data_IF_787039361277
#
_entry.id   IF_787039361277
#
_cell.length_a   1.000
_cell.length_b   1.000
_cell.length_c   1.000
_cell.angle_alpha   90.00
_cell.angle_beta   90.00
_cell.angle_gamma   90.00
#
_symmetry.space_group_name_H-M   'P 1'
#
loop_
_entity.id
_entity.type
_entity.pdbx_description
1 polymer ?
#
# COMPACT_ATOMS: atom_id res chain seq x y z
N UNK A 1 6.57 -16.68 -13.14
CA UNK A 1 6.12 -16.61 -12.14
C UNK A 1 6.01 -15.13 -12.30
N UNK A 2 4.47 -14.67 -11.80
CA UNK A 2 4.72 -12.85 -11.47
C UNK A 2 5.99 -12.37 -10.69
N UNK A 3 6.31 -12.38 -9.48
CA UNK A 3 7.05 -12.34 -8.62
C UNK A 3 8.49 -11.90 -9.35
N UNK A 4 8.89 -12.64 -10.41
CA UNK A 4 10.61 -12.49 -10.68
C UNK A 4 9.96 -11.35 -11.79
N UNK A 5 9.30 -11.04 -12.76
CA UNK A 5 9.43 -9.64 -13.43
C UNK A 5 9.55 -9.00 -12.56
N UNK A 6 8.78 -8.24 -11.54
CA UNK A 6 8.67 -7.69 -10.77
C UNK A 6 10.17 -7.00 -9.90
N UNK A 7 10.51 -8.16 -9.60
CA UNK A 7 11.50 -8.50 -8.43
C UNK A 7 12.76 -7.66 -8.94
N UNK A 8 12.78 -8.41 -10.53
CA UNK A 8 13.89 -7.79 -11.73
C UNK A 8 13.70 -6.65 -12.20
N UNK A 9 12.45 -6.10 -12.11
CA UNK A 9 12.54 -4.56 -12.42
C UNK A 9 12.81 -3.58 -11.22
N UNK A 10 12.67 -4.38 -9.85
CA UNK A 10 12.98 -3.50 -8.57
C UNK A 10 14.21 -3.54 -8.14
N UNK A 11 15.17 -4.60 -8.88
CA UNK A 11 16.74 -4.92 -9.05
C UNK A 11 17.19 -3.65 -9.45
N UNK A 12 16.57 -3.86 -10.91
CA UNK A 12 17.17 -2.80 -12.08
C UNK A 12 17.27 -1.08 -11.34
N UNK A 13 16.23 -1.03 -10.91
CA UNK A 13 16.15 0.35 -10.48
C UNK A 13 16.92 0.47 -9.23
N UNK A 14 17.09 0.09 -8.18
CA UNK A 14 18.04 0.32 -7.22
C UNK A 14 19.44 0.44 -7.68
N UNK A 15 19.73 -0.42 -8.87
CA UNK A 15 21.03 0.14 -9.62
C UNK A 15 21.38 0.88 -10.73
N UNK A 16 20.14 1.76 -10.19
CA UNK A 16 20.47 2.80 -11.52
C UNK A 16 19.80 3.04 -12.11
N UNK A 17 18.92 1.83 -12.57
CA UNK A 17 18.26 2.01 -14.18
C UNK A 17 16.76 2.66 -13.94
N UNK A 18 16.70 3.90 -14.71
CA UNK A 18 15.23 4.81 -14.84
C UNK A 18 14.29 3.97 -14.20
N UNK A 19 13.01 4.51 -13.23
CA UNK A 19 11.94 3.58 -13.07
C UNK A 19 10.67 3.62 -14.16
N UNK A 20 10.82 4.72 -15.15
CA UNK A 20 10.55 4.83 -16.65
C UNK A 20 10.42 3.84 -17.06
N UNK A 21 11.63 3.29 -17.38
CA UNK A 21 12.09 2.65 -18.34
C UNK A 21 11.86 0.98 -17.70
N UNK A 22 11.99 0.71 -16.76
CA UNK A 22 11.67 -0.67 -16.19
C UNK A 22 10.71 -0.70 -16.37
N UNK A 23 9.87 0.08 -15.75
CA UNK A 23 8.02 -0.54 -15.35
C UNK A 23 6.94 -0.18 -16.84
N UNK A 24 7.44 0.05 -18.23
CA UNK A 24 7.11 -0.41 -19.28
C UNK A 24 6.80 -1.77 -19.50
N UNK A 25 6.88 -2.94 -18.41
CA UNK A 25 7.08 -4.26 -18.63
C UNK A 25 6.57 -4.60 -17.47
N UNK A 26 6.13 -3.84 -16.21
CA UNK A 26 5.21 -3.96 -14.90
C UNK A 26 3.83 -4.39 -15.45
N UNK A 27 3.36 -5.44 -15.08
CA UNK A 27 1.68 -5.57 -14.77
C UNK A 27 1.48 -5.17 -13.66
N UNK A 28 0.00 -4.04 -13.46
CA UNK A 28 -0.51 -4.22 -12.36
C UNK A 28 -0.74 -4.99 -11.39
N UNK A 29 -1.05 -6.20 -11.83
CA UNK A 29 -1.46 -7.39 -10.99
C UNK A 29 -0.42 -7.89 -10.05
N UNK A 30 0.68 -7.75 -10.86
CA UNK A 30 2.13 -8.43 -10.72
C UNK A 30 2.68 -7.49 -9.43
N UNK A 31 2.45 -5.94 -9.34
CA UNK A 31 2.07 -4.72 -8.61
C UNK A 31 1.85 -5.42 -7.12
N UNK A 32 0.57 -5.42 -7.16
CA UNK A 32 -0.38 -5.97 -6.18
C UNK A 32 0.10 -7.26 -5.52
N UNK A 33 0.39 -8.24 -6.48
CA UNK A 33 1.25 -9.29 -5.55
C UNK A 33 2.43 -9.18 -4.69
N UNK A 34 3.07 -8.61 -5.49
CA UNK A 34 4.44 -8.21 -4.73
C UNK A 34 4.39 -7.54 -3.36
N UNK A 35 3.63 -6.44 -3.08
CA UNK A 35 3.15 -5.79 -2.31
C UNK A 35 2.10 -7.40 -1.08
N UNK A 36 1.25 -7.28 -1.48
CA UNK A 36 0.83 -8.98 -1.04
C UNK A 36 2.44 -9.84 -0.32
N UNK A 37 2.70 -10.51 -1.44
CA UNK A 37 4.21 -11.35 -0.61
C UNK A 37 4.92 -10.89 -0.06
N UNK A 38 5.65 -9.35 0.20
CA UNK A 38 6.18 -8.31 1.36
C UNK A 38 5.11 -8.50 2.56
N UNK A 39 4.11 -8.40 2.72
CA UNK A 39 3.05 -8.76 3.93
C UNK A 39 3.24 -9.81 4.42
N UNK A 40 3.30 -10.59 3.58
CA UNK A 40 3.13 -12.38 4.17
C UNK A 40 4.18 -12.57 4.79
N UNK A 41 5.72 -12.13 3.85
CA UNK A 41 6.90 -12.51 4.29
C UNK A 41 7.47 -11.74 5.91
N UNK A 42 6.04 -10.31 6.20
CA UNK A 42 6.32 -10.24 7.89
C UNK A 42 5.02 -10.48 9.02
N UNK A 43 4.79 -11.92 8.20
CA UNK A 43 3.92 -12.51 9.38
C UNK A 43 2.56 -11.98 8.71
N UNK A 44 2.28 -10.58 8.29
CA UNK A 44 0.67 -10.93 8.14
C UNK A 44 -0.28 -11.73 7.18
N UNK A 45 -1.18 -11.68 7.78
CA UNK A 45 -2.37 -12.06 6.80
C UNK A 45 -3.12 -11.30 5.72
N UNK A 46 -2.66 -11.92 4.43
CA UNK A 46 -3.47 -10.91 3.24
C UNK A 46 -4.40 -11.70 2.67
N UNK A 47 -5.24 -10.73 2.30
CA UNK A 47 -6.05 -10.40 1.53
C UNK A 47 -6.49 -9.57 0.11
N UNK A 48 -6.26 -10.35 -0.68
CA UNK A 48 -6.26 -9.14 -1.98
C UNK A 48 -7.83 -8.82 -2.34
N UNK A 49 -8.05 -7.75 -3.45
CA UNK A 49 -9.28 -7.40 -3.31
C UNK A 49 -10.31 -7.62 -2.79
N UNK A 50 -10.10 -7.16 -1.75
CA UNK A 50 -11.58 -7.38 -0.44
C UNK A 50 -12.34 -6.42 -0.87
N UNK A 51 -13.68 -6.56 -1.20
CA UNK A 51 -14.54 -5.89 -1.32
C UNK A 51 -15.32 -6.07 -0.28
N UNK A 52 -16.34 -5.24 -0.07
CA UNK A 52 -17.63 -4.30 0.40
C UNK A 52 -18.65 -4.02 0.37
N UNK A 53 -20.15 -4.30 0.59
CA UNK A 53 -20.85 -3.65 -0.25
C UNK A 53 -21.72 -3.09 1.00
N UNK A 54 -22.28 -1.84 0.42
CA UNK A 54 -23.62 -0.88 1.39
C UNK A 54 -22.52 -0.08 1.97
N UNK A 55 -21.84 0.88 1.25
CA UNK A 55 -21.51 1.23 -0.17
C UNK A 55 -20.51 -0.10 -0.38
N UNK A 56 -20.42 -0.10 -2.12
CA UNK A 56 -19.62 -0.78 -2.58
C UNK A 56 -17.96 -0.21 -2.60
N UNK A 57 -17.06 -0.53 -1.84
CA UNK A 57 -15.71 -0.58 -1.49
C UNK A 57 -14.31 -1.78 -2.13
N UNK A 58 -13.82 -1.37 -2.79
CA UNK A 58 -12.72 -1.86 -3.03
C UNK A 58 -11.70 -1.32 -2.33
N UNK A 59 -10.54 -3.00 -1.91
CA UNK A 59 -9.44 -2.59 -1.12
C UNK A 59 -8.37 -3.74 -1.81
N UNK A 60 -7.32 -3.05 -2.60
CA UNK A 60 -6.48 -3.67 -3.44
C UNK A 60 -5.69 -4.56 -2.77
N UNK A 61 -5.23 -4.09 -1.44
CA UNK A 61 -4.66 -5.45 -0.26
C UNK A 61 -4.96 -5.05 1.02
N UNK A 62 -5.02 -6.12 1.88
CA UNK A 62 -5.40 -5.72 3.53
C UNK A 62 -4.70 -6.51 3.88
N UNK A 63 -3.51 -6.44 4.77
CA UNK A 63 -2.54 -7.49 6.20
C UNK A 63 -3.34 -6.87 6.98
N UNK A 64 -3.07 -8.22 7.83
CA UNK A 64 -3.70 -8.20 9.06
C UNK A 64 -2.73 -9.06 10.10
N UNK A 65 -2.22 -8.33 11.58
CA UNK A 65 -0.97 -8.70 12.32
C UNK A 65 -1.54 -7.99 13.57
N UNK A 66 -1.86 -8.87 14.74
CA UNK A 66 -1.99 -8.56 16.01
C UNK A 66 -3.06 -7.63 16.00
N UNK A 67 -3.88 -7.76 15.87
CA UNK A 67 -5.17 -6.63 15.77
C UNK A 67 -5.05 -5.96 15.18
N UNK A 68 -3.92 -5.15 14.21
CA UNK A 68 -3.62 -4.30 13.42
C UNK A 68 -3.99 -4.46 12.10
N UNK A 69 -4.36 -3.69 11.50
CA UNK A 69 -4.46 -3.77 9.91
C UNK A 69 -4.13 -2.95 9.24
N UNK A 70 -3.26 -3.10 7.68
CA UNK A 70 -2.90 -2.49 6.81
C UNK A 70 -3.56 -2.26 5.63
N UNK A 71 -4.52 -1.07 4.95
CA UNK A 71 -5.04 -1.51 4.08
C UNK A 71 -4.58 -0.56 3.11
N UNK A 72 -3.86 -1.17 1.79
CA UNK A 72 -3.07 -0.96 0.88
C UNK A 72 -4.04 -0.06 -0.60
N UNK A 73 -3.94 0.99 -1.01
CA UNK A 73 -4.33 1.46 -1.90
C UNK A 73 -3.30 1.13 -2.78
N UNK A 74 -2.81 0.52 -4.26
CA UNK A 74 -1.71 0.15 -4.33
C UNK A 74 -1.86 1.26 -6.59
N UNK A 75 -1.28 2.58 -6.26
CA UNK A 75 -0.91 3.19 -7.50
C UNK A 75 0.30 3.25 -8.21
N UNK A 76 0.13 3.65 -9.55
CA UNK A 76 0.76 3.22 -10.69
C UNK A 76 1.26 4.18 -11.85
N UNK A 77 0.41 5.25 -11.34
CA UNK A 77 0.72 6.29 -12.25
C UNK A 77 2.20 7.11 -12.21
N UNK A 78 2.60 7.53 -13.35
CA UNK A 78 3.70 8.00 -13.53
C UNK A 78 3.89 9.30 -12.88
N UNK A 79 2.81 10.30 -13.39
CA UNK A 79 2.81 11.90 -12.26
C UNK A 79 1.47 11.58 -11.49
N UNK A 80 1.68 12.30 -10.49
CA UNK A 80 0.98 12.66 -9.60
C UNK A 80 0.97 13.69 -9.04
N UNK A 81 -0.05 14.85 -9.09
CA UNK A 81 -0.05 16.05 -8.38
C UNK A 81 -0.45 15.79 -7.14
N UNK A 82 -0.14 17.06 -6.23
CA UNK A 82 -0.54 16.74 -5.25
C UNK A 82 -2.04 16.67 -4.85
N UNK A 83 -2.68 17.53 -5.34
CA UNK A 83 -4.37 17.67 -5.30
C UNK A 83 -4.92 15.88 -5.79
N UNK A 84 -4.13 15.45 -6.72
CA UNK A 84 -4.80 14.17 -7.30
C UNK A 84 -3.88 13.41 -5.97
N UNK A 85 -2.67 12.89 -5.48
CA UNK A 85 -2.61 12.26 -3.70
C UNK A 85 -3.73 12.64 -2.75
N UNK A 86 -4.08 14.11 -2.54
CA UNK A 86 -5.16 14.28 -1.60
C UNK A 86 -6.25 13.51 -1.77
N UNK A 87 -6.91 13.55 -2.98
CA UNK A 87 -8.33 12.45 -3.57
C UNK A 87 -7.70 11.48 -3.11
N UNK A 88 -7.14 10.68 -3.54
CA UNK A 88 -6.49 9.55 -3.17
C UNK A 88 -6.50 9.25 -1.54
N UNK A 89 -5.37 9.80 -0.51
CA UNK A 89 -6.00 9.33 0.83
C UNK A 89 -7.07 9.84 0.95
N UNK A 90 -7.79 10.53 0.87
CA UNK A 90 -8.92 11.04 1.52
C UNK A 90 -9.50 9.72 0.82
N UNK A 91 -9.76 9.15 -0.34
CA UNK A 91 -10.83 7.68 -0.28
C UNK A 91 -10.28 6.95 0.25
N UNK A 92 -9.07 6.80 0.57
CA UNK A 92 -8.56 5.46 0.97
C UNK A 92 -9.00 5.77 2.92
N UNK A 93 -8.86 6.73 3.26
CA UNK A 93 -9.40 7.13 4.41
C UNK A 93 -10.75 6.83 4.82
N UNK A 94 -11.76 7.04 3.36
CA UNK A 94 -13.50 6.87 3.79
C UNK A 94 -13.07 5.14 4.09
N UNK A 95 -12.87 4.62 2.74
CA UNK A 95 -12.39 2.93 2.81
C UNK A 95 -12.30 2.37 4.46
N UNK A 96 -11.48 2.85 5.19
CA UNK A 96 -10.88 2.29 5.98
C UNK A 96 -11.67 2.32 6.97
N UNK A 97 -12.77 3.79 7.38
CA UNK A 97 -13.55 4.34 8.26
C UNK A 97 -14.69 2.78 8.21
N UNK A 98 -15.09 2.80 6.57
CA UNK A 98 -16.28 1.77 6.46
C UNK A 98 -15.52 0.29 6.58
N UNK A 99 -14.56 0.30 6.60
CA UNK A 99 -13.34 -1.60 6.90
C UNK A 99 -13.82 -2.05 8.31
N UNK A 100 -13.08 -0.56 9.31
CA UNK A 100 -13.10 -0.99 10.74
C UNK A 100 -14.30 -0.73 11.24
N UNK A 101 -15.78 -0.19 10.63
CA UNK A 101 -16.98 -0.25 11.43
C UNK A 101 -17.69 -1.23 11.42
N UNK A 102 -16.82 -1.98 10.77
CA UNK A 102 -17.66 -4.26 10.60
C UNK A 102 -16.99 -5.07 11.13
N UNK A 103 -15.86 -4.33 12.03
CA UNK A 103 -15.04 -4.65 12.80
C UNK A 103 -14.65 -4.74 14.61
N UNK A 104 -14.45 -5.51 15.11
CA UNK A 104 -14.30 -5.22 16.44
C UNK A 104 -12.43 -5.02 16.92
N UNK A 105 -12.12 -4.29 17.17
CA UNK A 105 -10.89 -4.33 18.19
C UNK A 105 -9.28 -4.62 17.08
N UNK A 106 -10.34 -3.67 16.00
CA UNK A 106 -9.18 -3.41 14.86
C UNK A 106 -8.67 -2.12 15.13
N UNK A 107 -7.50 -1.87 14.83
CA UNK A 107 -6.57 -0.95 14.40
C UNK A 107 -5.98 -0.87 13.11
N UNK A 108 -6.73 0.32 12.35
CA UNK A 108 -6.43 0.11 11.10
C UNK A 108 -5.78 1.49 10.36
N UNK A 109 -4.55 1.18 9.37
CA UNK A 109 -3.99 2.21 8.87
C UNK A 109 -4.04 2.24 7.20
N UNK A 110 -4.82 3.62 7.01
CA UNK A 110 -4.89 3.59 5.76
C UNK A 110 -3.06 3.55 5.07
N UNK A 111 -3.15 3.32 3.58
CA UNK A 111 -1.49 3.36 3.58
C UNK A 111 -2.01 3.23 1.43
N UNK A 112 -0.81 4.30 0.83
CA UNK A 112 -0.90 3.66 -0.15
C UNK A 112 0.43 3.81 -1.37
N UNK A 113 0.25 2.56 -1.73
CA UNK A 113 1.91 1.98 -2.06
C UNK A 113 1.96 2.29 -3.60
N UNK A 114 3.12 3.04 -4.28
CA UNK A 114 3.48 3.81 -5.26
C UNK A 114 4.25 3.21 -6.20
N UNK A 115 4.44 3.41 -7.56
CA UNK A 115 5.16 2.50 -7.93
C UNK A 115 7.06 3.53 -8.48
N UNK A 116 6.14 5.05 -8.99
CA UNK A 116 7.22 5.97 -9.35
C UNK A 116 7.88 6.79 -8.47
N UNK A 117 7.26 7.09 -7.26
CA UNK A 117 8.17 7.91 -6.56
C UNK A 117 9.25 7.58 -5.93
N UNK A 118 10.20 8.21 -5.67
CA UNK A 118 11.25 7.65 -4.87
C UNK A 118 11.93 7.97 -3.45
N UNK A 119 10.60 8.74 -2.88
CA UNK A 119 10.58 9.09 -0.82
C UNK A 119 9.27 8.73 -0.30
N UNK A 120 9.42 8.15 0.57
CA UNK A 120 7.77 8.53 1.20
C UNK A 120 7.58 9.48 1.56
N UNK A 121 5.99 9.58 1.83
CA UNK A 121 6.02 10.94 1.90
C UNK A 121 4.62 11.08 2.77
N UNK A 122 3.55 11.82 3.40
CA UNK A 122 2.85 11.93 3.94
C UNK A 122 1.52 13.16 3.47
N UNK A 123 0.00 12.66 3.70
CA UNK A 123 -0.46 13.72 3.33
C UNK A 123 -1.43 13.64 4.14
N UNK A 124 -1.59 13.85 5.63
CA UNK A 124 -3.03 13.79 6.52
C UNK A 124 -2.62 12.83 7.14
N UNK A 125 -1.00 12.60 7.35
CA UNK A 125 -0.33 11.61 8.01
C UNK A 125 -0.86 10.09 7.92
N UNK A 126 -1.25 9.77 6.20
CA UNK A 126 -1.34 8.52 5.43
C UNK A 126 -0.10 8.33 4.99
N UNK A 127 1.01 7.63 5.12
CA UNK A 127 2.16 7.32 4.17
C UNK A 127 1.93 6.71 2.63
N UNK A 128 2.49 7.60 1.67
CA UNK A 128 2.25 7.10 0.43
C UNK A 128 4.12 7.17 0.31
N UNK A 129 4.05 5.68 -0.22
CA UNK A 129 5.33 4.89 0.47
C UNK A 129 5.45 3.88 -0.91
N UNK A 130 7.08 4.69 -2.01
CA UNK A 130 7.55 3.46 -2.67
C UNK A 130 7.47 2.15 -2.49
N UNK A 131 7.28 1.42 -3.64
CA UNK A 131 7.57 -0.13 -3.09
C UNK A 131 8.50 -0.45 -2.55
N UNK A 132 10.02 0.31 -3.95
CA UNK A 132 11.22 -0.18 -3.16
C UNK A 132 11.33 0.08 -1.53
N UNK A 133 10.44 0.53 -0.97
CA UNK A 133 10.84 1.07 0.72
C UNK A 133 9.97 0.42 1.21
N UNK A 134 8.90 -0.02 1.02
CA UNK A 134 7.66 -0.80 1.40
C UNK A 134 8.17 -1.70 2.14
N UNK A 135 8.70 -2.59 2.20
CA UNK A 135 9.78 -3.51 2.80
C UNK A 135 10.25 -3.54 4.23
N UNK A 136 11.14 -2.02 4.12
CA UNK A 136 11.61 -1.33 5.19
C UNK A 136 10.60 -0.93 5.61
N UNK A 137 9.40 0.15 5.30
CA UNK A 137 8.37 0.64 5.94
C UNK A 137 7.04 -0.44 6.95
N UNK A 138 7.25 -1.54 6.16
CA UNK A 138 6.39 -2.63 6.94
C UNK A 138 7.61 -2.97 8.50
N UNK A 139 8.62 -3.26 8.44
CA UNK A 139 9.58 -3.65 9.09
C UNK A 139 9.57 -2.39 10.57
N UNK A 140 9.67 -1.05 10.25
CA UNK A 140 9.27 -0.23 11.50
C UNK A 140 7.78 0.23 11.82
N UNK A 141 6.82 -0.88 11.01
CA UNK A 141 5.32 -0.31 10.82
C UNK A 141 4.81 0.00 12.72
N UNK A 142 5.57 -0.93 13.32
CA UNK A 142 4.65 -1.31 14.34
C UNK A 142 5.09 0.13 15.57
N UNK A 143 6.73 0.24 15.30
CA UNK A 143 7.52 1.34 15.91
C UNK A 143 6.87 2.71 15.53
N UNK A 144 6.15 3.14 14.69
CA UNK A 144 5.57 4.11 14.14
C UNK A 144 3.89 4.67 13.80
N UNK A 145 3.54 3.87 14.73
CA UNK A 145 1.95 3.69 14.01
C UNK A 145 1.40 4.56 14.91
N UNK A 146 2.27 5.65 16.29
CA UNK A 146 1.83 6.80 16.57
C UNK A 146 1.33 8.33 16.09
N UNK A 147 2.74 8.11 14.79
CA UNK A 147 3.36 8.67 14.11
C UNK A 147 1.96 9.03 12.52
N UNK A 148 1.31 8.10 12.12
CA UNK A 148 0.79 7.51 11.10
C UNK A 148 -0.69 7.85 11.23
N UNK A 149 -1.86 8.10 10.47
CA UNK A 149 -2.92 7.94 10.77
C UNK A 149 -3.42 6.90 10.94
N UNK A 150 -4.41 6.29 11.88
CA UNK A 150 -4.77 4.76 12.53
C UNK A 150 -6.35 5.31 12.72
N UNK A 151 -7.29 4.28 12.46
CA UNK A 151 -8.35 4.40 12.76
C UNK A 151 -9.09 3.33 13.46
N UNK A 152 -10.02 3.53 13.73
CA UNK A 152 -10.65 2.32 15.16
C UNK A 152 -12.42 2.60 14.71
N UNK A 153 -12.69 1.71 15.35
CA UNK A 153 -14.05 1.84 15.61
C UNK A 153 -14.78 2.94 16.18
#
# INVERSE_FOLDING_TARGET
MLENKLKTALFAIKHGMPIEEVSINVDWKDFEGLVAEILESKNFEVIRNFRMKNPTIEIDVVGTHLGTAVLIDCKHWKRMTNSMLEKIVLRQIERVKHYVATRDEVVAAPVIVTLYQEEIRFINRVPIVPIIQFSSFIDEFYGNLEEIKTIEK
#
